data_IF_931416054781
#
_entry.id   IF_931416054781
#
_cell.length_a   1.000
_cell.length_b   1.000
_cell.length_c   1.000
_cell.angle_alpha   90.00
_cell.angle_beta   90.00
_cell.angle_gamma   90.00
#
_symmetry.space_group_name_H-M   'P 1'
#
loop_
_entity.id
_entity.type
_entity.pdbx_description
1 polymer ?
#
# COMPACT_ATOMS: atom_id res chain seq x y z
N UNK A 1 -29.79 -3.60 -18.12
CA UNK A 1 -30.27 -3.07 -17.52
C UNK A 1 -29.88 -1.91 -17.68
N UNK A 2 -30.51 -1.02 -17.40
CA UNK A 2 -29.77 0.53 -17.88
C UNK A 2 -29.35 1.31 -16.81
N UNK A 3 -27.86 1.90 -17.12
CA UNK A 3 -27.26 2.13 -15.76
C UNK A 3 -26.75 3.43 -16.39
N UNK A 4 -26.64 4.60 -15.58
CA UNK A 4 -26.21 5.92 -15.92
C UNK A 4 -24.19 5.93 -15.10
N UNK A 5 -23.43 6.26 -16.32
CA UNK A 5 -22.10 6.60 -15.67
C UNK A 5 -21.92 8.01 -15.25
N UNK A 6 -21.40 8.28 -14.26
CA UNK A 6 -20.88 9.59 -14.07
C UNK A 6 -19.42 9.69 -14.35
N UNK A 7 -18.53 9.94 -15.41
CA UNK A 7 -17.65 9.22 -15.48
C UNK A 7 -16.49 11.01 -15.52
N UNK A 8 -15.58 10.86 -15.54
CA UNK A 8 -14.67 11.86 -15.42
C UNK A 8 -14.16 12.39 -16.52
N UNK A 9 -13.99 13.46 -16.73
CA UNK A 9 -13.43 14.59 -17.92
C UNK A 9 -12.40 15.50 -17.71
N UNK A 10 -11.33 15.32 -18.25
CA UNK A 10 -10.29 16.43 -18.27
C UNK A 10 -8.86 16.12 -19.30
N UNK A 11 -8.32 17.27 -19.76
CA UNK A 11 -7.32 17.04 -20.70
C UNK A 11 -6.97 18.36 -20.32
N UNK A 12 -5.87 18.20 -19.77
CA UNK A 12 -4.38 19.50 -19.48
C UNK A 12 -4.14 20.11 -20.09
N UNK A 13 -4.09 19.87 -21.55
CA UNK A 13 -3.92 20.66 -22.66
C UNK A 13 -5.03 22.05 -23.06
N UNK A 14 -6.52 21.76 -22.84
CA UNK A 14 -7.13 22.29 -23.16
C UNK A 14 -8.32 22.94 -22.35
N UNK A 15 -8.17 21.97 -20.61
CA UNK A 15 -9.28 22.30 -19.67
C UNK A 15 -8.81 23.06 -18.48
N UNK A 16 -9.65 24.14 -18.07
CA UNK A 16 -9.16 25.13 -16.80
C UNK A 16 -9.74 24.22 -15.54
N UNK A 17 -10.45 23.08 -15.57
CA UNK A 17 -11.07 22.32 -14.20
C UNK A 17 -11.56 20.67 -15.11
N UNK A 18 -11.46 19.97 -14.21
CA UNK A 18 -12.01 18.86 -14.67
C UNK A 18 -13.40 18.74 -14.51
N UNK A 19 -14.27 18.24 -15.33
CA UNK A 19 -15.97 17.86 -15.08
C UNK A 19 -16.20 17.09 -15.28
N UNK A 20 -17.36 16.38 -14.98
CA UNK A 20 -18.05 14.93 -15.23
C UNK A 20 -19.46 15.15 -16.36
N UNK A 21 -19.13 13.84 -17.26
CA UNK A 21 -20.48 13.53 -17.93
C UNK A 21 -21.00 12.41 -17.93
N UNK A 22 -21.82 12.62 -17.65
CA UNK A 22 -22.97 11.44 -17.58
C UNK A 22 -22.99 10.61 -19.27
N UNK A 23 -23.15 9.75 -18.79
CA UNK A 23 -23.45 8.47 -20.25
C UNK A 23 -24.70 6.97 -19.84
N UNK A 24 -25.43 7.47 -20.14
CA UNK A 24 -26.75 5.91 -19.96
C UNK A 24 -26.21 5.27 -20.93
N UNK A 25 -26.29 3.84 -20.45
CA UNK A 25 -26.18 2.89 -21.33
C UNK A 25 -26.94 1.75 -20.86
N UNK A 26 -27.56 1.07 -21.92
CA UNK A 26 -28.19 -0.58 -21.70
C UNK A 26 -27.06 -1.09 -21.16
N UNK A 27 -26.63 -2.13 -19.84
CA UNK A 27 -25.60 -2.95 -19.83
C UNK A 27 -26.52 -4.25 -19.88
N UNK A 28 -25.58 -5.36 -20.11
CA UNK A 28 -25.81 -6.76 -20.28
C UNK A 28 -24.44 -7.01 -18.77
N UNK A 29 -25.35 -8.57 -18.62
CA UNK A 29 -24.47 -9.33 -17.21
C UNK A 29 -23.29 -9.49 -17.37
N UNK A 30 -22.47 -9.93 -18.54
CA UNK A 30 -21.07 -10.06 -18.86
C UNK A 30 -20.17 -8.88 -19.09
N UNK A 31 -20.98 -7.87 -19.46
CA UNK A 31 -19.96 -6.62 -19.64
C UNK A 31 -19.24 -6.27 -18.10
N UNK A 32 -17.84 -5.63 -18.58
CA UNK A 32 -16.69 -5.23 -17.67
C UNK A 32 -16.71 -4.13 -17.91
N UNK A 33 -16.28 -3.30 -16.59
CA UNK A 33 -16.00 -1.85 -17.07
C UNK A 33 -15.21 -1.32 -18.05
N UNK A 34 -14.77 -2.14 -18.53
CA UNK A 34 -13.75 -2.02 -19.95
C UNK A 34 -14.66 -1.57 -21.11
N UNK A 35 -15.74 -2.53 -21.39
CA UNK A 35 -17.08 -2.37 -22.21
C UNK A 35 -17.40 -1.34 -22.71
N UNK A 36 -17.52 -0.92 -21.33
CA UNK A 36 -18.45 0.81 -21.21
C UNK A 36 -17.14 1.85 -21.22
N UNK A 37 -15.92 1.56 -20.82
CA UNK A 37 -15.28 2.83 -21.51
C UNK A 37 -14.88 2.88 -23.35
N UNK A 38 -15.04 1.87 -23.74
CA UNK A 38 -14.68 1.30 -25.54
C UNK A 38 -15.96 1.58 -25.85
N UNK A 39 -17.84 1.65 -25.12
CA UNK A 39 -18.54 2.18 -25.89
C UNK A 39 -18.97 3.59 -25.63
N UNK A 40 -18.51 4.15 -24.51
CA UNK A 40 -18.46 5.71 -24.44
C UNK A 40 -17.40 6.35 -25.48
N UNK A 41 -16.06 5.80 -25.58
CA UNK A 41 -15.75 6.11 -26.42
C UNK A 41 -15.73 6.10 -28.13
N UNK A 42 -16.41 4.93 -28.33
CA UNK A 42 -16.81 4.57 -29.74
C UNK A 42 -17.81 5.13 -30.40
N UNK A 43 -18.94 4.96 -29.22
CA UNK A 43 -20.55 5.15 -29.73
C UNK A 43 -20.93 6.65 -29.34
N UNK A 44 -20.22 7.13 -28.62
CA UNK A 44 -20.54 8.23 -28.05
C UNK A 44 -19.47 9.41 -27.90
N UNK A 45 -18.61 9.72 -27.90
CA UNK A 45 -17.37 10.55 -27.88
C UNK A 45 -16.51 10.23 -27.95
N UNK A 46 -15.35 9.89 -29.29
CA UNK A 46 -14.16 9.64 -30.03
C UNK A 46 -13.11 10.22 -29.11
N UNK A 47 -13.22 11.36 -28.61
CA UNK A 47 -12.01 11.70 -27.94
C UNK A 47 -11.86 11.41 -26.65
N UNK A 48 -12.47 10.62 -26.14
CA UNK A 48 -12.65 10.12 -24.43
C UNK A 48 -10.83 9.09 -24.68
N UNK A 49 -10.42 9.20 -23.49
CA UNK A 49 -8.88 8.82 -23.53
C UNK A 49 -8.40 7.86 -22.25
N UNK A 50 -8.53 6.76 -22.03
CA UNK A 50 -8.39 5.36 -21.15
C UNK A 50 -6.91 4.59 -21.82
N UNK A 51 -5.99 3.88 -21.57
CA UNK A 51 -5.42 2.92 -20.97
C UNK A 51 -6.04 1.78 -21.08
N UNK A 52 -5.48 0.72 -21.97
CA UNK A 52 -6.13 -0.81 -22.27
C UNK A 52 -4.80 -1.58 -22.65
N UNK A 53 -5.11 -3.05 -22.90
CA UNK A 53 -3.82 -3.82 -23.31
C UNK A 53 -4.68 -5.26 -23.27
N UNK A 54 -4.05 -5.89 -22.47
CA UNK A 54 -4.53 -7.50 -22.89
C UNK A 54 -5.92 -7.86 -22.78
N UNK A 55 -6.91 -7.28 -22.11
CA UNK A 55 -8.05 -7.92 -21.96
C UNK A 55 -8.79 -8.77 -21.02
N UNK A 56 -7.46 -9.62 -20.36
CA UNK A 56 -7.95 -10.39 -19.38
C UNK A 56 -7.08 -10.39 -18.16
N UNK A 57 -6.59 -9.09 -17.10
CA UNK A 57 -6.37 -8.65 -15.97
C UNK A 57 -5.04 -9.01 -15.50
N UNK A 58 -4.13 -9.08 -16.88
CA UNK A 58 -2.45 -9.59 -16.51
C UNK A 58 -1.70 -7.99 -16.78
N UNK A 59 -1.94 -7.27 -17.67
CA UNK A 59 -0.88 -6.29 -18.05
C UNK A 59 -1.07 -5.12 -17.05
N UNK A 60 -1.95 -4.95 -15.81
CA UNK A 60 -2.66 -3.81 -15.20
C UNK A 60 -2.38 -2.34 -15.82
N UNK A 61 -2.46 -2.15 -17.24
CA UNK A 61 -2.72 -0.86 -17.81
C UNK A 61 -4.08 0.01 -17.56
N UNK A 62 -5.10 -1.18 -17.38
CA UNK A 62 -6.71 -0.71 -17.27
C UNK A 62 -6.76 -0.58 -16.37
N UNK A 63 -6.35 0.24 -15.23
CA UNK A 63 -7.20 0.40 -13.34
C UNK A 63 -7.17 1.41 -13.38
N UNK A 64 -8.05 2.00 -12.60
CA UNK A 64 -9.01 3.11 -12.87
C UNK A 64 -9.45 2.83 -11.13
N UNK A 65 -10.79 3.86 -10.92
CA UNK A 65 -11.63 3.94 -10.05
C UNK A 65 -12.45 3.60 -10.31
N UNK A 66 -13.87 3.06 -9.71
CA UNK A 66 -15.44 3.09 -9.75
C UNK A 66 -15.61 3.08 -8.12
N UNK A 67 -16.48 4.24 -7.55
CA UNK A 67 -17.01 4.92 -6.61
C UNK A 67 -15.87 4.64 -5.78
N UNK A 68 -14.60 5.48 -6.14
CA UNK A 68 -13.62 5.33 -5.05
C UNK A 68 -12.73 4.00 -5.16
N UNK A 69 -13.11 2.92 -5.38
CA UNK A 69 -13.02 1.50 -5.31
C UNK A 69 -12.02 1.20 -6.87
N UNK A 70 -10.65 1.35 -6.20
CA UNK A 70 -10.07 0.71 -7.16
C UNK A 70 -10.02 -0.67 -7.91
N UNK A 71 -10.22 -0.67 -9.74
CA UNK A 71 -10.31 -1.85 -10.05
C UNK A 71 -9.66 -2.09 -11.54
N UNK A 72 -9.36 -3.10 -11.71
CA UNK A 72 -9.53 -3.25 -13.09
C UNK A 72 -10.14 -3.28 -14.29
N UNK A 73 -10.23 -2.19 -15.23
CA UNK A 73 -11.33 -2.05 -16.27
C UNK A 73 -11.64 -3.49 -17.03
N UNK A 74 -10.85 -4.13 -16.88
CA UNK A 74 -10.91 -5.44 -18.02
C UNK A 74 -11.68 -6.66 -17.19
N UNK A 75 -11.56 -6.74 -16.26
CA UNK A 75 -11.68 -7.66 -14.95
C UNK A 75 -13.25 -7.20 -14.27
N UNK A 76 -13.19 -6.19 -13.74
CA UNK A 76 -14.80 -6.06 -13.11
C UNK A 76 -15.49 -6.02 -13.60
N UNK A 77 -16.50 -6.96 -13.86
CA UNK A 77 -17.89 -6.90 -14.21
C UNK A 77 -18.83 -5.77 -13.57
N UNK A 78 -19.52 -5.30 -14.72
CA UNK A 78 -20.37 -4.09 -13.79
C UNK A 78 -21.42 -4.88 -12.93
N UNK A 79 -22.25 -5.94 -13.44
CA UNK A 79 -23.19 -6.25 -12.42
C UNK A 79 -22.62 -6.50 -11.06
N UNK A 80 -21.36 -6.99 -10.28
CA UNK A 80 -21.23 -7.28 -9.51
C UNK A 80 -20.30 -6.02 -8.59
N UNK A 81 -20.22 -4.34 -9.52
CA UNK A 81 -20.08 -3.17 -8.95
C UNK A 81 -21.65 -2.52 -8.64
N UNK A 82 -22.62 -3.05 -9.51
CA UNK A 82 -23.96 -2.76 -9.51
C UNK A 82 -25.06 -3.15 -8.14
N UNK A 83 -24.68 -4.50 -7.93
CA UNK A 83 -25.08 -5.32 -6.37
C UNK A 83 -24.12 -4.51 -5.39
N UNK A 84 -23.22 -4.29 -5.26
CA UNK A 84 -23.18 -3.26 -4.28
C UNK A 84 -23.16 -1.74 -4.24
N UNK A 85 -23.26 -0.98 -5.35
CA UNK A 85 -23.25 0.61 -5.42
C UNK A 85 -24.69 1.01 -6.04
N UNK A 86 -25.24 0.27 -6.78
CA UNK A 86 -26.59 0.18 -7.11
C UNK A 86 -26.15 0.84 -8.95
N UNK A 87 -27.40 2.08 -9.15
CA UNK A 87 -27.23 2.63 -10.53
C UNK A 87 -26.54 3.85 -10.62
N UNK A 88 -26.24 4.16 -9.02
CA UNK A 88 -24.57 5.17 -9.70
C UNK A 88 -23.74 4.86 -9.54
N UNK A 89 -23.00 5.22 -10.99
CA UNK A 89 -21.69 4.52 -10.61
C UNK A 89 -20.75 6.00 -11.57
N UNK A 90 -19.74 6.24 -10.75
CA UNK A 90 -18.75 7.41 -10.82
C UNK A 90 -17.24 6.54 -11.37
N UNK A 91 -16.91 6.53 -12.75
CA UNK A 91 -15.75 6.68 -13.01
C UNK A 91 -14.86 7.32 -13.47
N UNK A 92 -13.59 7.13 -12.34
CA UNK A 92 -12.73 8.22 -12.09
C UNK A 92 -11.33 7.36 -12.42
N UNK A 93 -10.42 8.55 -12.67
CA UNK A 93 -8.69 7.57 -12.83
C UNK A 93 -8.52 7.80 -11.26
N UNK A 94 -7.15 6.95 -11.70
CA UNK A 94 -6.47 6.40 -9.87
C UNK A 94 -6.02 6.80 -9.26
N UNK A 95 -5.23 8.71 -10.23
CA UNK A 95 -5.67 9.77 -9.13
C UNK A 95 -5.57 10.74 -9.98
N UNK A 96 -6.92 12.02 -9.25
CA UNK A 96 -7.36 13.06 -9.76
C UNK A 96 -6.15 13.79 -10.14
N UNK A 97 -5.12 14.41 -9.10
CA UNK A 97 -4.05 15.27 -9.22
C UNK A 97 -3.25 14.94 -10.49
N UNK A 98 -3.21 13.66 -10.72
CA UNK A 98 -1.98 13.21 -12.24
C UNK A 98 -2.45 12.82 -12.87
N UNK A 99 -3.74 13.11 -13.10
CA UNK A 99 -4.27 13.34 -14.76
C UNK A 99 -4.06 14.26 -15.60
N UNK A 100 -3.27 13.25 -17.06
CA UNK A 100 -3.24 14.16 -17.98
C UNK A 100 -4.23 14.07 -19.37
N UNK A 101 -5.12 12.90 -19.67
CA UNK A 101 -6.12 13.26 -20.13
C UNK A 101 -7.62 12.37 -19.16
N UNK A 102 -8.20 12.50 -18.91
CA UNK A 102 -9.14 11.69 -18.70
C UNK A 102 -8.73 10.61 -17.65
N UNK A 103 -9.06 9.31 -18.25
CA UNK A 103 -8.43 7.96 -17.08
C UNK A 103 -6.93 8.11 -17.27
N UNK A 104 -6.20 8.82 -18.47
CA UNK A 104 -4.87 8.51 -18.10
C UNK A 104 -4.02 9.53 -17.00
N UNK A 105 -3.19 8.97 -16.65
CA UNK A 105 -2.53 9.74 -14.80
C UNK A 105 -1.14 9.46 -15.61
N UNK A 106 -0.01 10.22 -15.45
CA UNK A 106 1.18 10.61 -15.05
C UNK A 106 1.44 9.29 -14.07
N UNK A 107 2.40 8.71 -14.34
CA UNK A 107 2.86 7.60 -13.64
C UNK A 107 4.41 7.79 -13.25
N UNK A 108 5.05 8.47 -13.41
CA UNK A 108 6.69 8.71 -13.38
C UNK A 108 7.04 8.74 -11.91
N UNK A 109 6.00 9.04 -10.93
CA UNK A 109 6.56 8.97 -9.73
C UNK A 109 6.42 7.69 -9.11
N UNK A 110 5.56 6.71 -9.84
CA UNK A 110 5.27 5.42 -9.19
C UNK A 110 6.83 4.13 -9.65
N UNK A 111 6.98 4.65 -11.33
CA UNK A 111 7.76 4.12 -12.33
C UNK A 111 9.30 4.13 -11.16
N UNK A 112 9.43 5.65 -10.42
CA UNK A 112 11.06 6.43 -10.12
C UNK A 112 11.14 5.69 -8.66
N UNK A 113 9.92 5.66 -7.61
CA UNK A 113 9.93 4.73 -6.56
C UNK A 113 10.00 3.27 -6.67
N UNK A 114 9.29 2.85 -7.63
CA UNK A 114 10.39 1.23 -8.40
C UNK A 114 11.51 1.10 -8.73
N UNK A 115 12.25 2.08 -9.23
CA UNK A 115 13.24 1.53 -9.67
C UNK A 115 14.46 1.84 -8.77
N UNK A 116 13.48 2.59 -7.35
CA UNK A 116 14.79 3.41 -6.14
C UNK A 116 14.85 1.87 -5.21
N UNK A 117 14.30 0.88 -5.57
CA UNK A 117 13.90 -0.29 -4.87
C UNK A 117 15.28 -1.39 -5.18
N UNK A 118 15.87 -0.84 -6.13
CA UNK A 118 16.96 -1.91 -7.09
C UNK A 118 16.11 -3.38 -7.53
N UNK A 119 14.82 -3.06 -8.33
CA UNK A 119 13.71 -4.36 -8.38
C UNK A 119 14.75 -5.53 -9.33
N UNK A 120 15.60 -5.90 -9.81
CA UNK A 120 16.64 -6.67 -10.04
C UNK A 120 17.40 -7.77 -9.02
N UNK A 121 17.55 -8.97 -9.71
CA UNK A 121 18.72 -10.41 -8.47
C UNK A 121 19.74 -9.46 -8.82
N UNK A 122 20.71 -9.48 -7.92
CA UNK A 122 21.56 -9.29 -7.48
C UNK A 122 22.46 -10.47 -7.08
N UNK A 123 23.63 -11.16 -7.66
CA UNK A 123 23.83 -11.97 -7.24
C UNK A 123 25.81 -12.26 -8.11
N UNK A 124 26.79 -12.90 -7.37
CA UNK A 124 27.98 -12.84 -7.56
C UNK A 124 27.77 -14.24 -8.36
N UNK A 125 28.02 -14.32 -9.63
CA UNK A 125 27.78 -15.09 -10.73
C UNK A 125 28.61 -15.17 -11.90
N UNK A 126 29.43 -16.90 -12.47
CA UNK A 126 30.17 -16.40 -13.30
C UNK A 126 29.29 -16.09 -14.33
N UNK A 127 29.70 -15.76 -15.53
CA UNK A 127 29.23 -14.95 -16.72
C UNK A 127 28.08 -16.00 -17.88
N UNK A 128 28.34 -17.31 -17.35
CA UNK A 128 28.16 -18.37 -17.91
C UNK A 128 28.01 -19.48 -17.17
N UNK A 129 27.13 -19.79 -16.30
CA UNK A 129 27.53 -20.79 -15.43
C UNK A 129 26.45 -21.83 -15.74
N UNK A 130 27.14 -23.45 -15.51
CA UNK A 130 26.80 -24.76 -16.23
C UNK A 130 25.77 -24.85 -15.98
N UNK A 131 25.03 -24.77 -14.43
CA UNK A 131 23.54 -24.87 -13.80
C UNK A 131 22.74 -23.73 -13.26
N UNK A 132 21.84 -23.79 -13.06
CA UNK A 132 21.04 -23.18 -12.65
C UNK A 132 20.78 -22.66 -10.77
N UNK A 133 20.40 -21.63 -10.54
CA UNK A 133 20.14 -21.92 -8.94
C UNK A 133 19.64 -22.47 -8.63
N UNK A 134 19.99 -23.55 -7.33
CA UNK A 134 18.94 -23.94 -6.64
C UNK A 134 18.17 -23.13 -5.43
N UNK A 135 16.95 -23.85 -5.50
CA UNK A 135 15.57 -23.01 -4.91
C UNK A 135 14.57 -23.91 -4.62
N UNK A 136 14.14 -24.17 -3.52
CA UNK A 136 13.11 -24.64 -2.73
C UNK A 136 11.90 -24.29 -3.22
N UNK A 137 10.59 -25.79 -3.13
CA UNK A 137 9.62 -25.00 -3.40
C UNK A 137 9.12 -24.25 -2.31
N UNK A 138 9.71 -24.70 -0.86
CA UNK A 138 8.87 -23.61 0.51
C UNK A 138 9.52 -22.00 0.27
N UNK A 139 10.99 -22.04 -0.20
CA UNK A 139 11.63 -20.59 -0.78
C UNK A 139 10.51 -20.29 -1.66
N UNK A 140 10.49 -20.66 -2.49
CA UNK A 140 9.88 -19.93 -3.77
C UNK A 140 8.47 -19.73 -2.88
N UNK A 141 7.60 -20.34 -2.52
CA UNK A 141 6.27 -20.12 -1.74
C UNK A 141 6.02 -18.81 -0.83
N UNK A 142 7.41 -18.75 -0.06
CA UNK A 142 7.65 -17.31 0.19
C UNK A 142 7.13 -16.04 -0.39
N UNK A 143 7.96 -16.39 -1.82
CA UNK A 143 8.08 -15.07 -2.62
C UNK A 143 6.79 -15.13 -3.89
N UNK A 144 6.36 -16.18 -4.43
CA UNK A 144 5.51 -16.32 -5.39
C UNK A 144 4.69 -15.28 -5.20
N UNK A 145 3.66 -15.06 -3.82
CA UNK A 145 2.62 -13.82 -4.09
C UNK A 145 3.00 -12.72 -4.57
N UNK A 146 4.45 -11.99 -4.20
CA UNK A 146 4.63 -11.00 -4.36
C UNK A 146 5.09 -10.68 -5.64
N UNK A 147 5.54 -12.11 -6.34
CA UNK A 147 5.65 -12.10 -8.04
C UNK A 147 4.64 -11.76 -8.65
N UNK A 148 3.75 -12.12 -8.24
CA UNK A 148 2.31 -11.94 -9.36
C UNK A 148 1.70 -10.47 -9.30
N UNK A 149 3.12 -9.54 -8.84
CA UNK A 149 2.30 -8.10 -8.89
C UNK A 149 2.35 -7.71 -9.99
N UNK A 150 1.69 -7.57 -10.74
CA UNK A 150 1.99 -6.69 -12.35
C UNK A 150 1.89 -5.11 -12.71
N UNK A 151 2.53 -4.42 -11.61
CA UNK A 151 2.44 -3.24 -11.46
C UNK A 151 1.39 -2.47 -12.04
N UNK A 152 0.09 -2.47 -11.79
CA UNK A 152 -0.93 -1.84 -11.67
C UNK A 152 -1.15 -0.48 -11.21
N UNK A 153 -0.59 -0.52 -10.51
CA UNK A 153 -0.34 1.04 -9.30
C UNK A 153 -1.67 1.26 -8.53
N UNK A 154 -2.83 -0.14 -8.70
CA UNK A 154 -3.66 0.24 -7.68
C UNK A 154 -3.98 0.47 -5.99
N UNK A 155 -2.87 -0.22 -5.65
CA UNK A 155 -2.32 -0.48 -4.10
C UNK A 155 -1.86 1.20 -3.99
N UNK A 156 -0.88 1.67 -4.68
CA UNK A 156 -0.14 2.96 -4.60
C UNK A 156 -1.30 3.97 -4.55
N UNK A 157 -2.17 4.29 -5.82
CA UNK A 157 -2.79 5.04 -5.80
C UNK A 157 -3.83 5.66 -4.83
N UNK A 158 -4.31 4.30 -4.33
CA UNK A 158 -5.09 4.16 -3.31
C UNK A 158 -4.76 4.44 -1.86
N UNK A 159 -3.33 4.11 -1.42
CA UNK A 159 -2.90 4.70 -0.28
C UNK A 159 -2.69 5.88 0.36
N UNK A 160 -3.27 6.43 1.36
CA UNK A 160 -3.20 7.61 1.48
C UNK A 160 -2.12 8.31 2.23
N UNK A 161 -1.21 7.21 2.67
CA UNK A 161 0.08 7.47 3.42
C UNK A 161 0.71 8.27 1.92
N UNK A 162 0.75 7.60 0.84
CA UNK A 162 1.16 7.70 -0.76
C UNK A 162 0.59 9.19 -1.01
N UNK A 163 -0.71 9.69 -0.24
CA UNK A 163 -1.56 10.91 -1.19
C UNK A 163 -1.01 11.85 -0.15
N UNK A 164 -0.75 11.99 1.36
CA UNK A 164 -0.21 12.86 2.24
C UNK A 164 1.18 12.93 2.09
N UNK A 165 2.22 11.92 1.75
CA UNK A 165 3.50 12.20 1.37
C UNK A 165 4.07 12.07 0.34
N UNK A 166 4.23 12.30 -0.46
CA UNK A 166 4.53 11.89 -1.77
C UNK A 166 6.73 11.30 -2.00
N UNK A 167 7.22 11.72 -0.76
CA UNK A 167 8.16 11.09 -0.37
C UNK A 167 7.90 9.71 -0.15
N UNK A 168 7.04 8.90 0.22
CA UNK A 168 6.63 7.53 0.70
C UNK A 168 7.01 6.81 -0.47
N UNK A 169 8.04 5.94 -0.66
CA UNK A 169 8.53 4.78 -1.32
C UNK A 169 6.96 3.86 -2.04
N UNK A 170 6.14 3.83 -1.00
CA UNK A 170 4.40 3.56 -1.34
C UNK A 170 4.68 1.70 -1.44
N UNK A 171 3.27 1.03 -1.19
CA UNK A 171 3.37 -0.08 -0.78
C UNK A 171 3.92 -1.22 -2.07
N UNK A 172 3.45 -0.90 -3.48
CA UNK A 172 3.67 -1.39 -4.94
C UNK A 172 5.68 -1.70 -4.83
N UNK A 173 6.59 -0.22 -4.56
CA UNK A 173 7.42 -0.28 -4.20
C UNK A 173 8.58 -1.80 -3.17
N UNK A 174 7.72 -1.66 -2.28
CA UNK A 174 8.07 -2.03 -0.45
C UNK A 174 7.74 -3.97 -1.06
N UNK A 175 6.68 -3.82 -1.42
CA UNK A 175 6.51 -5.48 -2.03
C UNK A 175 7.47 -6.11 -3.14
N UNK A 176 7.85 -5.16 -3.85
CA UNK A 176 8.67 -5.67 -4.99
C UNK A 176 10.21 -6.05 -3.95
N UNK A 177 10.87 -4.95 -3.43
CA UNK A 177 11.78 -4.83 -2.05
C UNK A 177 11.82 -6.10 -1.30
N UNK A 178 10.59 -6.48 -1.18
CA UNK A 178 10.44 -7.80 -0.22
C UNK A 178 10.78 -9.00 -1.28
N UNK A 179 10.05 -9.16 -2.32
CA UNK A 179 10.29 -10.07 -3.23
C UNK A 179 11.80 -10.45 -4.04
N UNK A 180 12.39 -9.06 -3.87
CA UNK A 180 14.32 -9.61 -3.75
C UNK A 180 14.67 -9.77 -2.71
N UNK A 181 14.43 -9.08 -1.28
CA UNK A 181 14.97 -9.52 -0.05
C UNK A 181 15.01 -10.86 0.65
N UNK A 182 13.24 -11.46 0.36
CA UNK A 182 13.67 -12.59 0.87
C UNK A 182 13.81 -14.11 -0.53
N UNK A 183 14.19 -13.11 -1.67
CA UNK A 183 14.88 -14.40 -3.08
C UNK A 183 16.31 -14.92 -1.65
N UNK A 184 16.67 -16.38 -1.90
CA UNK A 184 17.70 -16.99 -1.41
C UNK A 184 18.96 -16.66 -2.39
N UNK A 185 18.57 -16.62 -3.45
CA UNK A 185 19.46 -16.06 -4.76
C UNK A 185 19.81 -14.58 -4.68
N UNK A 186 19.70 -13.72 -3.68
CA UNK A 186 19.86 -12.04 -3.46
C UNK A 186 20.74 -11.73 -2.85
N UNK A 187 22.57 -11.23 -3.36
CA UNK A 187 23.24 -10.97 -2.13
C UNK A 187 22.98 -9.52 -1.37
N UNK A 188 22.08 -8.84 -2.47
CA UNK A 188 22.22 -7.26 -1.82
C UNK A 188 20.94 -6.95 -0.80
N UNK A 189 20.30 -8.31 -0.37
CA UNK A 189 19.64 -8.32 1.33
C UNK A 189 19.91 -6.94 1.70
N UNK A 190 21.46 -6.86 2.46
CA UNK A 190 21.42 -6.00 3.58
C UNK A 190 21.13 -4.25 2.76
N UNK A 191 21.87 -3.98 1.42
CA UNK A 191 22.10 -2.49 0.85
C UNK A 191 20.28 -2.54 0.07
N UNK A 192 19.61 -3.29 -0.01
CA UNK A 192 17.80 -3.19 -0.33
C UNK A 192 17.55 -2.81 1.38
N UNK A 193 17.75 -3.40 2.25
CA UNK A 193 17.24 -3.01 3.35
C UNK A 193 17.72 -1.73 3.84
N UNK A 194 18.92 -1.31 3.58
CA UNK A 194 19.20 0.55 4.03
C UNK A 194 18.48 1.08 2.88
N UNK A 195 18.21 0.97 2.19
CA UNK A 195 17.58 1.58 1.15
C UNK A 195 15.89 2.10 1.60
N UNK A 196 15.40 0.69 2.05
CA UNK A 196 14.14 0.89 2.50
C UNK A 196 13.83 1.29 3.80
N UNK A 197 14.80 1.24 4.73
CA UNK A 197 14.59 1.86 6.17
C UNK A 197 14.96 2.98 6.48
N UNK A 198 14.82 3.84 5.82
CA UNK A 198 14.57 5.65 5.82
C UNK A 198 13.12 5.50 6.64
N UNK A 199 13.35 6.88 7.47
CA UNK A 199 12.28 7.66 7.52
C UNK A 199 11.66 8.92 6.48
N UNK A 200 10.72 8.96 6.50
CA UNK A 200 9.93 9.63 5.83
C UNK A 200 9.83 9.47 3.96
N UNK A 201 10.85 8.26 3.69
CA UNK A 201 10.37 7.64 2.27
C UNK A 201 10.16 6.02 2.36
N UNK A 202 10.59 5.35 3.34
CA UNK A 202 11.13 4.11 3.54
C UNK A 202 9.98 3.01 3.95
N UNK A 203 9.84 2.26 4.66
CA UNK A 203 8.69 1.43 5.60
C UNK A 203 8.18 1.99 6.51
N UNK A 204 8.42 2.65 7.10
CA UNK A 204 8.41 3.32 7.97
C UNK A 204 6.65 4.36 8.72
N UNK A 205 6.81 5.41 7.20
CA UNK A 205 5.67 5.84 6.47
C UNK A 205 4.16 4.97 6.35
N UNK A 206 4.51 3.92 6.21
CA UNK A 206 3.22 2.62 6.26
C UNK A 206 2.55 3.28 7.73
N UNK A 207 1.32 3.69 7.64
CA UNK A 207 0.17 3.63 8.61
C UNK A 207 -0.41 2.60 9.03
N UNK A 208 -0.31 1.07 8.38
CA UNK A 208 -1.31 0.07 8.41
C UNK A 208 -2.79 0.45 8.12
N UNK A 209 -3.13 0.95 7.02
CA UNK A 209 -4.54 0.85 7.21
C UNK A 209 -5.21 -0.09 5.97
N UNK A 210 -4.39 -1.04 5.99
CA UNK A 210 -4.19 -2.09 4.90
C UNK A 210 -5.00 -2.00 3.32
N UNK A 211 -5.88 -0.65 3.23
CA UNK A 211 -6.16 -0.29 2.12
C UNK A 211 -5.41 -0.78 0.88
N UNK A 212 -3.75 -0.91 0.70
CA UNK A 212 -2.90 -1.36 0.01
C UNK A 212 -3.60 -3.08 -0.93
N UNK A 213 -3.71 -3.83 0.47
CA UNK A 213 -4.38 -5.30 0.03
C UNK A 213 -5.55 -5.39 -0.66
N UNK A 214 -6.21 -4.70 0.37
CA UNK A 214 -7.50 -4.37 -0.43
C UNK A 214 -8.19 -4.11 -2.13
N UNK A 215 -7.50 -3.23 -2.34
CA UNK A 215 -7.30 -2.47 -3.26
C UNK A 215 -6.53 -3.52 -4.48
N UNK A 216 -6.08 -4.64 -4.23
CA UNK A 216 -5.12 -5.01 -4.81
C UNK A 216 -5.82 -6.42 -5.93
N UNK A 217 -5.64 -6.17 -7.13
CA UNK A 217 -6.40 -7.04 -8.20
C UNK A 217 -6.43 -8.51 -8.12
N UNK A 218 -4.87 -8.76 -8.13
CA UNK A 218 -4.43 -9.73 -7.87
C UNK A 218 -3.67 -10.66 -6.46
N UNK A 219 -4.64 -10.22 -5.75
CA UNK A 219 -4.55 -10.62 -3.95
C UNK A 219 -3.09 -10.80 -3.19
N UNK A 220 -2.38 -10.08 -4.51
CA UNK A 220 -1.20 -9.54 -3.23
C UNK A 220 -1.16 -8.84 -2.26
N UNK A 221 -0.76 -9.21 -1.20
CA UNK A 221 -0.85 -8.47 -0.02
C UNK A 221 0.35 -7.38 0.66
N UNK A 222 0.23 -6.09 0.17
CA UNK A 222 1.93 -5.40 0.45
C UNK A 222 1.58 -5.37 1.80
N UNK A 223 1.11 -5.10 2.86
CA UNK A 223 0.99 -4.70 4.56
C UNK A 223 1.50 -5.69 5.16
N UNK A 224 1.71 -6.91 4.60
CA UNK A 224 2.46 -7.94 5.25
C UNK A 224 3.60 -7.84 5.14
N UNK A 225 4.04 -7.88 3.11
CA UNK A 225 5.56 -7.95 3.03
C UNK A 225 5.62 -6.23 3.57
N UNK A 226 5.58 -5.13 3.54
CA UNK A 226 5.93 -3.96 4.67
C UNK A 226 6.44 -4.54 5.91
N UNK A 227 5.54 -4.99 6.64
CA UNK A 227 5.49 -5.65 7.91
C UNK A 227 6.58 -6.38 7.94
N UNK A 228 6.86 -7.69 6.93
CA UNK A 228 8.07 -8.37 7.48
C UNK A 228 9.86 -7.88 6.90
N UNK A 229 9.67 -6.49 6.08
CA UNK A 229 10.22 -5.65 5.65
C UNK A 229 10.74 -5.26 7.21
N UNK A 230 9.98 -4.51 8.10
CA UNK A 230 9.78 -4.37 9.06
C UNK A 230 10.70 -4.93 10.03
N UNK A 231 10.23 -6.17 10.38
CA UNK A 231 10.83 -7.49 10.86
C UNK A 231 12.33 -7.63 10.38
N UNK A 232 12.27 -7.79 9.05
CA UNK A 232 13.98 -8.03 8.74
C UNK A 232 14.80 -7.12 8.99
N UNK A 233 14.53 -5.81 9.10
CA UNK A 233 15.86 -4.73 9.57
C UNK A 233 16.05 -4.60 11.15
N UNK A 234 15.39 -5.97 12.09
CA UNK A 234 15.63 -6.10 13.36
C UNK A 234 16.26 -7.39 13.47
N UNK A 235 16.46 -8.09 12.78
CA UNK A 235 16.68 -9.43 12.50
C UNK A 235 17.95 -9.30 12.18
N UNK A 236 18.28 -8.76 10.73
CA UNK A 236 19.42 -7.83 10.49
C UNK A 236 20.20 -6.93 11.14
N UNK A 237 19.85 -6.91 12.81
CA UNK A 237 20.61 -5.61 12.84
C UNK A 237 20.55 -4.32 12.70
N UNK A 238 20.00 -4.06 10.92
CA UNK A 238 19.42 -2.75 10.56
C UNK A 238 18.97 -1.54 11.43
N UNK A 239 17.90 -2.05 12.07
CA UNK A 239 17.40 -1.17 13.04
C UNK A 239 18.12 0.04 13.95
N UNK A 240 18.41 0.97 13.19
CA UNK A 240 19.12 2.25 14.48
C UNK A 240 17.58 2.79 15.22
N UNK A 241 18.28 3.27 16.35
CA UNK A 241 17.41 3.69 17.06
C UNK A 241 16.87 5.17 16.73
N UNK A 242 15.64 5.29 16.72
CA UNK A 242 14.67 6.81 16.13
C UNK A 242 13.61 6.67 16.46
N UNK A 243 13.08 7.98 16.22
CA UNK A 243 11.69 7.70 16.30
C UNK A 243 10.44 6.68 16.07
N UNK A 244 10.42 5.82 15.26
CA UNK A 244 9.70 5.01 14.46
C UNK A 244 10.09 3.39 15.05
N UNK A 245 11.46 3.44 15.22
CA UNK A 245 12.22 2.05 15.73
C UNK A 245 11.56 2.10 17.83
N UNK A 246 11.98 3.26 17.94
CA UNK A 246 11.96 3.26 19.61
C UNK A 246 10.10 3.30 19.84
N UNK A 247 9.30 3.69 18.74
CA UNK A 247 7.76 3.52 19.02
C UNK A 247 7.56 2.16 18.83
N UNK A 248 8.09 1.38 18.59
CA UNK A 248 7.59 0.26 17.53
C UNK A 248 8.24 -0.93 18.97
N UNK A 249 9.34 -0.33 19.89
CA UNK A 249 10.06 -1.47 20.78
C UNK A 249 8.96 -1.46 21.48
N UNK A 250 8.85 0.05 22.08
CA UNK A 250 7.62 0.99 23.20
C UNK A 250 6.39 0.12 23.05
N UNK A 251 5.78 0.00 21.91
CA UNK A 251 4.56 -0.83 21.82
C UNK A 251 4.49 -2.32 22.32
N UNK A 252 5.44 -2.70 21.66
CA UNK A 252 5.99 -4.70 22.36
C UNK A 252 6.07 -4.47 24.14
N UNK A 253 6.98 -3.47 24.35
CA UNK A 253 7.23 -3.40 25.84
C UNK A 253 6.10 -3.39 26.53
N UNK A 254 5.10 -2.15 26.51
CA UNK A 254 3.95 -1.90 26.59
C UNK A 254 2.26 -2.94 26.96
N UNK A 255 2.76 -3.47 26.04
CA UNK A 255 1.47 -4.23 26.19
C UNK A 255 1.90 -5.32 26.51
N UNK A 256 3.28 -6.01 26.51
CA UNK A 256 4.17 -7.12 27.33
C UNK A 256 4.08 -6.43 29.06
N UNK A 257 4.40 -5.30 29.13
CA UNK A 257 3.77 -4.93 30.84
C UNK A 257 2.49 -4.99 31.48
N UNK A 258 1.72 -4.15 30.50
CA UNK A 258 0.49 -3.31 30.96
C UNK A 258 -0.45 -4.43 30.36
N UNK A 259 -0.78 -4.94 29.21
CA UNK A 259 -1.43 -5.76 28.54
C UNK A 259 -2.45 -4.65 27.54
N UNK A 260 -1.99 -3.33 28.17
CA UNK A 260 -2.37 -2.05 27.23
C UNK A 260 -1.34 -1.29 26.83
N UNK A 261 -1.71 -0.92 25.70
CA UNK A 261 -1.09 0.69 25.21
C UNK A 261 -1.38 1.71 26.19
N UNK A 262 0.47 1.87 26.71
CA UNK A 262 0.24 3.16 27.32
C UNK A 262 0.55 4.82 26.17
N UNK A 263 -0.11 4.83 25.68
CA UNK A 263 -0.09 6.01 24.80
C UNK A 263 0.87 7.26 25.11
N UNK A 264 0.75 7.63 26.46
CA UNK A 264 1.24 9.03 26.82
C UNK A 264 3.04 8.71 27.25
N UNK A 265 3.21 7.49 27.43
CA UNK A 265 4.77 6.98 27.38
C UNK A 265 5.12 6.94 26.58
N UNK A 266 4.21 6.27 25.27
CA UNK A 266 4.69 5.87 24.29
C UNK A 266 5.64 7.29 23.61
N UNK A 267 4.55 8.47 23.50
CA UNK A 267 5.19 9.31 23.06
C UNK A 267 6.37 9.99 23.49
N UNK A 268 6.70 9.74 24.57
CA UNK A 268 7.97 10.37 25.50
C UNK A 268 9.06 9.26 25.56
N UNK A 269 8.47 8.15 25.37
CA UNK A 269 9.65 7.01 24.93
C UNK A 269 10.39 7.03 23.63
N UNK A 270 9.22 7.32 22.45
CA UNK A 270 9.52 7.48 20.97
C UNK A 270 10.10 8.51 20.53
N UNK A 271 10.32 10.26 21.11
CA UNK A 271 10.35 11.47 20.88
C UNK A 271 11.53 11.65 21.94
N UNK A 272 11.82 11.33 22.94
CA UNK A 272 12.37 11.89 23.89
C UNK A 272 12.20 13.47 24.66
N UNK A 273 13.24 13.91 24.50
CA UNK A 273 13.26 15.37 24.57
C UNK A 273 12.22 15.58 23.40
N UNK A 274 11.70 15.37 22.34
CA UNK A 274 10.76 16.22 21.43
C UNK A 274 9.28 16.06 22.05
N UNK A 275 9.26 15.54 23.01
CA UNK A 275 7.79 15.05 23.91
C UNK A 275 7.49 16.41 24.40
N UNK A 276 8.03 17.42 24.61
CA UNK A 276 8.08 19.11 24.82
C UNK A 276 6.84 19.59 23.92
N UNK A 277 6.95 19.40 22.45
CA UNK A 277 6.24 19.93 21.97
C UNK A 277 4.67 19.58 22.07
N UNK A 278 3.89 18.33 22.67
CA UNK A 278 2.64 17.58 22.85
C UNK A 278 2.34 18.23 24.05
N UNK A 279 3.09 18.90 25.04
CA UNK A 279 2.72 19.03 26.73
C UNK A 279 1.29 20.00 26.35
N UNK A 280 0.83 21.38 25.73
CA UNK A 280 -0.24 21.58 25.26
C UNK A 280 -1.37 20.60 25.49
N UNK A 281 -1.34 19.89 24.09
CA UNK A 281 -2.35 18.71 24.30
C UNK A 281 -2.19 17.60 25.02
N UNK A 282 -1.28 17.02 25.61
CA UNK A 282 -1.02 16.21 26.89
C UNK A 282 -2.19 16.46 28.53
N UNK A 283 -1.98 18.51 28.77
CA UNK A 283 -2.46 19.01 29.15
C UNK A 283 -3.78 19.23 28.91
N UNK A 284 -4.12 19.49 27.85
CA UNK A 284 -5.67 19.60 27.53
C UNK A 284 -6.23 17.39 28.04
N UNK A 285 -5.81 16.77 27.11
CA UNK A 285 -6.28 15.67 27.44
C UNK A 285 -6.21 15.27 28.85
N UNK A 286 -5.24 15.38 29.97
CA UNK A 286 -5.09 15.38 31.44
C UNK A 286 -6.35 16.17 32.03
N UNK A 287 -6.67 17.20 30.98
CA UNK A 287 -7.84 17.87 32.34
C UNK A 287 -9.40 17.12 31.65
N UNK A 288 -9.09 16.75 30.60
CA UNK A 288 -10.52 15.94 29.62
C UNK A 288 -10.43 14.10 30.68
N UNK A 289 -9.35 13.65 31.86
CA UNK A 289 -9.26 12.39 31.78
C UNK A 289 -9.24 11.53 30.94
N UNK A 290 -8.13 11.57 29.73
CA UNK A 290 -7.72 10.93 28.50
C UNK A 290 -6.65 10.47 28.95
N UNK A 291 -5.74 11.05 29.83
CA UNK A 291 -4.31 10.32 29.77
C UNK A 291 -4.52 10.02 31.27
N UNK A 292 -3.78 8.51 31.35
CA UNK A 292 -3.65 8.69 32.51
C UNK A 292 -2.05 8.04 32.59
N UNK A 293 -1.59 8.34 33.81
CA UNK A 293 -0.65 8.88 34.41
C UNK A 293 0.64 7.53 34.24
N UNK A 294 1.57 7.02 33.79
CA UNK A 294 2.22 6.27 33.87
C UNK A 294 2.42 5.09 35.42
N UNK A 295 2.46 5.73 36.50
CA UNK A 295 2.61 5.32 37.33
C UNK A 295 1.06 4.50 37.96
N UNK A 296 -0.03 4.94 36.96
CA UNK A 296 -1.13 4.23 37.45
C UNK A 296 -1.74 4.01 36.17
N UNK A 297 -1.27 2.95 35.72
CA UNK A 297 -1.60 2.00 34.26
C UNK A 297 -2.35 0.68 34.81
N UNK A 298 -3.41 0.73 33.83
CA UNK A 298 -4.23 -0.21 34.63
C UNK A 298 -3.33 -1.83 33.86
N UNK A 299 -3.26 -2.31 34.51
CA UNK A 299 -3.05 -3.99 34.04
C UNK A 299 -4.29 -4.44 33.12
N UNK A 300 -4.29 -5.54 32.30
CA UNK A 300 -5.08 -6.18 31.41
C UNK A 300 -5.67 -7.38 32.46
N UNK A 301 -6.90 -7.69 32.78
CA UNK A 301 -7.12 -9.06 33.59
C UNK A 301 -6.69 -9.99 32.59
N UNK A 302 -6.37 -10.39 31.60
CA UNK A 302 -5.64 -11.37 30.98
C UNK A 302 -4.08 -11.30 30.66
N UNK A 303 -3.45 -10.12 31.37
CA UNK A 303 -2.02 -10.37 30.96
C UNK A 303 -1.43 -11.75 31.15
N UNK A 304 -1.42 -12.61 31.80
CA UNK A 304 -0.82 -13.68 31.58
C UNK A 304 -0.61 -14.22 30.33
N UNK A 305 -1.93 -13.89 29.40
CA UNK A 305 -1.99 -14.89 28.77
C UNK A 305 -1.42 -13.67 27.32
N UNK A 306 -1.82 -12.44 27.23
CA UNK A 306 -1.15 -11.63 26.44
C UNK A 306 0.37 -11.78 26.49
N UNK A 307 1.01 -11.45 28.13
CA UNK A 307 2.69 -12.05 27.86
C UNK A 307 3.06 -13.34 26.94
N UNK A 308 2.27 -14.39 26.93
CA UNK A 308 2.71 -15.53 26.26
C UNK A 308 2.32 -15.32 25.26
N UNK A 309 1.17 -14.91 24.33
CA UNK A 309 1.14 -14.44 22.77
C UNK A 309 2.37 -13.46 22.46
N UNK A 310 2.77 -12.32 23.56
CA UNK A 310 3.85 -11.82 23.05
C UNK A 310 5.29 -12.30 22.55
N UNK A 311 5.02 -13.12 23.69
CA UNK A 311 6.68 -14.21 23.96
C UNK A 311 6.53 -15.31 22.49
N UNK A 312 5.35 -15.89 22.14
CA UNK A 312 5.48 -16.67 20.97
C UNK A 312 5.61 -15.71 19.32
N UNK A 313 4.74 -14.35 19.38
CA UNK A 313 4.55 -13.50 18.41
C UNK A 313 6.01 -12.65 18.08
N UNK A 314 6.71 -12.48 19.34
CA UNK A 314 8.20 -11.61 18.73
C UNK A 314 9.30 -12.87 18.42
N UNK A 315 8.87 -12.87 16.72
CA UNK A 315 10.20 -13.65 15.82
C UNK A 315 11.62 -12.46 15.74
N UNK A 316 11.37 -11.22 16.13
CA UNK A 316 12.67 -10.66 16.06
C UNK A 316 13.16 -10.09 17.88
N UNK A 317 14.54 -10.21 17.75
CA UNK A 317 15.40 -9.37 18.86
C UNK A 317 15.26 -8.30 18.47
N UNK A 318 14.86 -7.26 19.86
CA UNK A 318 14.86 -6.05 19.40
C UNK A 318 15.30 -4.99 20.45
#
# INVERSE_FOLDING_TARGET
MEITFKVFRFNAETDYLPYYQDFTLEVSEDEVVLDILNRIKWDFDGSFSYRRSCRHGICGSCAIKVNSKAVLACKERVIDLYKIFGSNMTIEPQSKSRVVKDMIIDKKDFWSKYDSVKPYLVSEIDENPATEHLVSPEQYEELHEADTCIQCGCCYYSCPAVEVNENYTGPAALAKAYRFNFDPRDDAKHERLDIVNKLGSGIWDCVKCFECAEACPKGVDPIHKITALHTQTFKEGKAKSNVATRHAVFFKTSINQHGLLDEGLLVAYSEGLGVVKHIPEAISMLKKGKIVMPWNMPKSKNLAEVKKLVKISSTAKF
#
